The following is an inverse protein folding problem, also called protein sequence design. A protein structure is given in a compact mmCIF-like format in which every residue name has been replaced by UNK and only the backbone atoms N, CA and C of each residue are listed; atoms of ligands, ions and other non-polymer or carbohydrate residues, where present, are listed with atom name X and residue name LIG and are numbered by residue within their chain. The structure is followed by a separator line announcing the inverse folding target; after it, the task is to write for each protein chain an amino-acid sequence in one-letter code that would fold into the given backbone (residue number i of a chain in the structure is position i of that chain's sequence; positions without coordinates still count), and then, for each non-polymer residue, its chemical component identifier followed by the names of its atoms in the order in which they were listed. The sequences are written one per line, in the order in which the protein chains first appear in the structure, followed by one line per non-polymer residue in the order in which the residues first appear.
data_IF_531106499973
#
_entry.id   IF_531106499973
#
_cell.length_a   1.000
_cell.length_b   1.000
_cell.length_c   1.000
_cell.angle_alpha   90.00
_cell.angle_beta   90.00
_cell.angle_gamma   90.00
#
_symmetry.space_group_name_H-M   'P 1'
#
loop_
_entity.id
_entity.type
_entity.pdbx_description
1 polymer ?
#
# COMPACT_ATOMS: atom_id res chain seq x y z
N UNK A 1 29.35 12.02 3.12
CA UNK A 1 28.46 11.18 3.59
C UNK A 1 27.53 11.36 2.45
N UNK A 2 27.14 10.24 1.60
CA UNK A 2 26.04 10.11 0.74
C UNK A 2 25.31 9.42 1.33
N UNK A 3 23.58 9.92 1.65
CA UNK A 3 22.64 9.71 1.97
C UNK A 3 22.12 8.82 1.21
N UNK A 4 21.87 7.30 1.30
CA UNK A 4 21.46 6.56 0.60
C UNK A 4 20.21 6.30 0.68
N UNK A 5 19.13 7.34 -0.21
CA UNK A 5 17.51 7.61 -0.11
C UNK A 5 17.16 6.03 -0.23
N UNK A 6 16.38 5.53 0.86
CA UNK A 6 15.94 4.40 0.27
C UNK A 6 14.43 4.30 -0.83
N UNK A 7 14.68 3.70 -1.41
CA UNK A 7 13.76 3.75 -2.67
C UNK A 7 12.82 3.35 -2.01
N UNK A 8 11.51 3.06 -1.47
CA UNK A 8 10.69 2.66 -0.98
C UNK A 8 9.57 1.79 -2.16
N UNK A 9 10.28 0.96 -2.41
CA UNK A 9 9.79 -0.20 -3.54
C UNK A 9 8.08 0.35 -2.95
N UNK A 10 7.02 0.63 -3.73
CA UNK A 10 5.89 0.69 -3.46
C UNK A 10 5.67 -0.75 -4.07
N UNK A 11 5.45 -1.95 -3.86
CA UNK A 11 5.54 -3.24 -4.76
C UNK A 11 4.71 -3.07 -5.10
N UNK A 12 2.94 -2.66 -4.50
CA UNK A 12 1.69 -2.42 -5.66
C UNK A 12 0.78 -1.28 -5.81
N UNK A 13 1.30 -0.45 -5.13
CA UNK A 13 0.13 0.85 -5.65
C UNK A 13 -0.17 1.13 -7.00
N UNK A 14 0.46 0.37 -7.44
CA UNK A 14 -0.13 0.46 -9.27
C UNK A 14 -1.52 -0.33 -9.53
N UNK A 15 -0.89 -1.39 -9.07
CA UNK A 15 -2.18 -2.48 -9.45
C UNK A 15 -3.66 -1.89 -8.80
N UNK A 16 -3.17 -1.68 -7.57
CA UNK A 16 -4.68 -1.38 -6.06
C UNK A 16 -5.05 -0.42 -6.96
N UNK A 17 -4.14 0.75 -6.83
CA UNK A 17 -4.54 2.07 -7.77
C UNK A 17 -5.53 1.69 -9.09
N UNK A 18 -5.02 0.91 -9.87
CA UNK A 18 -5.86 0.44 -10.89
C UNK A 18 -6.86 -0.25 -10.80
N UNK A 19 -7.15 -0.43 -10.19
CA UNK A 19 -8.34 -1.48 -9.49
C UNK A 19 -8.90 -0.24 -9.25
N UNK A 20 -8.77 0.27 -7.80
CA UNK A 20 -9.79 2.01 -7.58
C UNK A 20 -9.86 2.58 -8.50
N UNK A 21 -9.05 3.13 -9.37
CA UNK A 21 -9.61 3.87 -9.87
C UNK A 21 -10.17 3.38 -11.38
N UNK A 22 -10.27 2.16 -11.28
CA UNK A 22 -11.63 1.61 -12.01
C UNK A 22 -12.84 1.25 -11.14
N UNK A 23 -12.70 0.66 -10.62
CA UNK A 23 -14.21 1.19 -9.49
C UNK A 23 -14.55 2.41 -9.18
N UNK A 24 -13.74 3.38 -8.86
CA UNK A 24 -14.30 4.86 -9.57
C UNK A 24 -14.73 5.80 -10.56
N UNK A 25 -14.13 5.44 -11.26
CA UNK A 25 -14.67 5.37 -12.62
C UNK A 25 -16.00 5.01 -12.98
N UNK A 26 -16.47 3.01 -12.57
CA UNK A 26 -17.77 2.68 -12.44
C UNK A 26 -18.68 3.45 -11.83
N UNK A 27 -18.26 3.65 -10.50
CA UNK A 27 -18.99 4.48 -9.46
C UNK A 27 -19.50 6.12 -9.91
N UNK A 28 -18.47 7.06 -10.69
CA UNK A 28 -18.73 8.12 -11.64
C UNK A 28 -19.67 7.79 -12.68
N UNK A 29 -19.37 6.52 -13.89
CA UNK A 29 -20.14 6.41 -14.50
C UNK A 29 -21.82 6.16 -14.61
N UNK A 30 -21.70 5.03 -13.12
CA UNK A 30 -23.05 4.99 -12.31
C UNK A 30 -23.65 6.23 -12.23
N UNK A 31 -22.69 7.48 -11.41
CA UNK A 31 -23.65 8.45 -11.05
C UNK A 31 -23.81 9.35 -12.71
N UNK A 32 -23.28 9.68 -13.82
CA UNK A 32 -23.56 10.17 -14.60
C UNK A 32 -24.61 9.56 -15.57
N UNK A 33 -24.89 8.22 -15.10
CA UNK A 33 -26.31 7.84 -16.16
C UNK A 33 -27.35 8.16 -15.44
N UNK A 34 -27.73 8.00 -13.87
CA UNK A 34 -28.58 8.42 -13.13
C UNK A 34 -28.96 10.25 -13.51
N UNK A 35 -27.76 10.84 -13.85
CA UNK A 35 -28.04 11.99 -14.10
C UNK A 35 -28.53 12.28 -15.36
N UNK A 36 -28.21 11.92 -16.11
CA UNK A 36 -29.05 11.54 -17.69
C UNK A 36 -30.08 11.31 -17.78
N UNK A 37 -30.46 9.94 -16.79
CA UNK A 37 -31.56 9.46 -16.54
C UNK A 37 -32.90 10.77 -15.79
N UNK A 38 -32.61 11.61 -14.62
CA UNK A 38 -33.38 12.71 -14.11
C UNK A 38 -33.60 13.24 -15.46
N UNK A 39 -32.64 13.96 -16.46
CA UNK A 39 -32.80 14.82 -17.00
C UNK A 39 -33.58 13.95 -18.37
N UNK A 40 -33.28 12.80 -18.94
CA UNK A 40 -34.52 12.53 -19.60
C UNK A 40 -35.56 12.24 -18.80
N UNK A 41 -36.10 11.79 -18.12
CA UNK A 41 -37.46 11.63 -17.32
C UNK A 41 -38.16 13.43 -17.49
N UNK A 42 -37.03 14.61 -17.20
CA UNK A 42 -37.84 15.25 -17.29
C UNK A 42 -38.62 16.08 -18.40
N UNK A 43 -37.06 15.99 -19.29
CA UNK A 43 -37.64 16.42 -20.67
C UNK A 43 -38.92 15.48 -21.85
N UNK A 44 -39.41 14.24 -20.74
CA UNK A 44 -40.23 13.38 -21.36
C UNK A 44 -41.64 14.21 -20.35
N UNK A 45 -41.06 14.64 -19.20
CA UNK A 45 -42.30 15.07 -18.54
C UNK A 45 -42.79 16.81 -18.85
N UNK A 46 -41.24 17.68 -19.20
CA UNK A 46 -41.78 18.66 -19.73
C UNK A 46 -42.81 18.53 -21.30
N UNK A 47 -42.37 17.54 -21.93
CA UNK A 47 -42.55 16.96 -23.51
C UNK A 47 -43.97 17.24 -23.56
N UNK A 48 -44.76 16.13 -22.36
CA UNK A 48 -46.16 16.02 -21.86
C UNK A 48 -47.30 17.04 -21.74
N UNK A 49 -46.10 18.06 -20.84
CA UNK A 49 -46.51 19.68 -20.02
C UNK A 49 -46.96 20.73 -21.36
N UNK A 50 -46.34 20.04 -21.88
CA UNK A 50 -46.50 21.33 -23.48
C UNK A 50 -47.90 20.93 -24.14
N UNK A 51 -48.17 20.04 -24.36
CA UNK A 51 -49.00 19.00 -24.96
C UNK A 51 -50.11 19.43 -23.94
N UNK A 52 -50.59 19.36 -22.55
CA UNK A 52 -51.64 19.90 -21.95
C UNK A 52 -51.73 21.12 -21.43
N UNK A 53 -50.69 22.15 -21.69
CA UNK A 53 -50.62 23.63 -21.42
C UNK A 53 -50.43 24.33 -20.08
N UNK A 54 -49.54 23.21 -19.76
CA UNK A 54 -49.28 23.14 -17.92
C UNK A 54 -47.83 23.46 -17.61
N UNK A 55 -46.96 23.70 -18.69
CA UNK A 55 -45.46 24.00 -18.83
C UNK A 55 -45.56 25.02 -18.18
N UNK A 56 -45.25 25.43 -16.91
CA UNK A 56 -44.84 27.11 -16.38
C UNK A 56 -43.16 26.44 -15.71
N UNK A 57 -42.72 28.36 -15.16
CA UNK A 57 -42.01 28.05 -13.91
C UNK A 57 -41.21 27.12 -13.52
N UNK A 58 -42.39 26.67 -12.74
CA UNK A 58 -42.43 25.70 -11.60
C UNK A 58 -41.69 24.13 -11.98
N UNK A 59 -41.91 23.93 -13.21
CA UNK A 59 -41.24 22.65 -13.69
C UNK A 59 -39.95 22.88 -13.58
N UNK A 60 -39.17 24.04 -14.52
CA UNK A 60 -37.49 24.42 -14.47
C UNK A 60 -37.00 24.58 -12.98
N UNK A 61 -37.65 25.36 -12.08
CA UNK A 61 -37.31 25.50 -10.70
C UNK A 61 -37.26 23.81 -10.22
N UNK A 62 -38.07 23.10 -10.26
CA UNK A 62 -38.35 21.76 -9.72
C UNK A 62 -36.87 20.97 -10.33
N UNK A 63 -36.35 20.96 -11.34
CA UNK A 63 -35.51 20.23 -12.56
C UNK A 63 -33.86 20.78 -11.95
N UNK A 64 -34.06 22.55 -11.72
CA UNK A 64 -33.06 23.33 -11.04
C UNK A 64 -32.29 21.95 -9.62
N UNK A 65 -33.51 22.54 -8.91
CA UNK A 65 -33.60 22.17 -7.25
C UNK A 65 -32.86 20.78 -7.10
N UNK A 66 -33.39 19.72 -8.25
CA UNK A 66 -33.12 18.52 -8.25
C UNK A 66 -31.67 17.71 -8.48
N UNK A 67 -31.25 18.73 -9.89
CA UNK A 67 -29.74 18.70 -10.04
C UNK A 67 -28.98 19.12 -9.18
N UNK A 68 -29.49 20.15 -8.71
CA UNK A 68 -28.54 21.00 -6.98
C UNK A 68 -28.27 19.92 -6.03
N UNK A 69 -29.64 19.55 -5.67
CA UNK A 69 -29.75 18.40 -4.55
C UNK A 69 -28.42 17.35 -4.92
N UNK A 70 -29.33 16.41 -6.37
CA UNK A 70 -28.89 15.13 -6.58
C UNK A 70 -27.03 15.16 -7.14
N UNK A 71 -26.54 16.44 -7.56
CA UNK A 71 -25.41 16.48 -7.84
C UNK A 71 -24.44 16.80 -6.93
N UNK A 72 -25.05 17.86 -5.82
CA UNK A 72 -24.32 18.26 -4.73
C UNK A 72 -23.95 16.95 -3.90
N UNK A 73 -25.24 16.34 -3.57
CA UNK A 73 -25.02 15.10 -2.92
C UNK A 73 -23.84 14.07 -3.65
N UNK A 74 -24.12 13.79 -4.68
CA UNK A 74 -22.69 13.09 -5.82
C UNK A 74 -21.53 13.54 -5.65
N UNK A 75 -21.96 15.21 -5.48
CA UNK A 75 -19.83 15.49 -5.69
C UNK A 75 -19.59 15.70 -4.19
N UNK A 76 -20.16 15.44 -2.79
CA UNK A 76 -19.79 15.43 -1.54
C UNK A 76 -19.48 13.58 -1.21
N UNK A 77 -20.10 12.72 -1.87
CA UNK A 77 -20.30 11.63 -1.35
C UNK A 77 -18.91 10.59 -2.06
N UNK A 78 -18.54 11.42 -3.07
CA UNK A 78 -17.64 10.94 -4.30
C UNK A 78 -16.53 11.05 -3.68
N UNK A 79 -15.71 11.40 -3.05
CA UNK A 79 -14.21 11.49 -2.27
C UNK A 79 -14.37 11.14 -0.92
N UNK A 80 -15.68 10.75 -0.47
CA UNK A 80 -15.60 10.08 0.85
C UNK A 80 -15.56 8.40 0.65
N UNK A 81 -16.52 8.08 -0.63
CA UNK A 81 -16.11 6.64 -0.95
C UNK A 81 -14.99 6.33 -1.28
N UNK A 82 -14.52 7.48 -2.72
CA UNK A 82 -13.10 6.94 -2.50
C UNK A 82 -11.67 7.40 -1.68
N UNK A 83 -12.08 7.98 -0.65
CA UNK A 83 -11.25 8.11 0.25
C UNK A 83 -11.32 6.34 1.36
N UNK A 84 -12.66 5.86 1.70
CA UNK A 84 -12.65 5.21 1.99
C UNK A 84 -12.16 3.65 1.51
N UNK A 85 -12.56 3.45 0.25
CA UNK A 85 -11.81 2.49 -1.17
C UNK A 85 -10.24 2.42 -0.87
N UNK A 86 -10.01 3.86 -0.50
CA UNK A 86 -8.66 3.64 -0.81
C UNK A 86 -7.54 3.20 1.01
N UNK A 87 -8.47 3.56 1.76
CA UNK A 87 -7.99 3.48 2.94
C UNK A 87 -8.60 2.00 3.60
N UNK A 88 -9.48 1.17 3.23
CA UNK A 88 -9.66 -0.34 3.03
C UNK A 88 -8.63 -1.09 1.71
N UNK A 89 -8.05 -0.58 0.84
CA UNK A 89 -7.22 -1.06 0.08
C UNK A 89 -5.64 -0.79 0.55
N UNK A 90 -5.28 0.22 1.45
CA UNK A 90 -4.43 0.05 2.12
C UNK A 90 -4.16 -0.95 3.54
N UNK A 91 -4.91 -0.61 4.03
CA UNK A 91 -5.30 -1.81 5.03
C UNK A 91 -5.36 -3.38 4.73
N UNK A 92 -5.91 -3.78 3.51
CA UNK A 92 -5.28 -5.16 3.16
C UNK A 92 -4.02 -5.39 2.10
N UNK A 93 -3.62 -4.58 1.78
CA UNK A 93 -2.21 -4.35 0.82
C UNK A 93 -1.02 -4.57 1.71
N UNK A 94 -1.05 -4.22 3.66
CA UNK A 94 0.27 -3.62 3.69
C UNK A 94 0.19 -5.23 4.69
N UNK A 95 -0.40 -6.05 5.29
CA UNK A 95 -0.06 -7.34 5.83
C UNK A 95 0.34 -8.22 4.79
N UNK A 96 -0.51 -8.08 3.27
CA UNK A 96 -0.56 -8.87 2.25
C UNK A 96 1.41 -9.15 1.90
N UNK A 97 1.77 -7.60 1.76
CA UNK A 97 3.01 -7.07 1.18
C UNK A 97 4.07 -8.38 2.76
N UNK A 98 3.17 -8.14 3.65
CA UNK A 98 4.44 -9.15 5.18
C UNK A 98 4.61 -10.10 4.64
N UNK A 99 3.11 -10.69 4.22
CA UNK A 99 3.48 -12.44 3.61
C UNK A 99 4.65 -12.49 3.07
N UNK A 100 4.17 -11.83 1.93
CA UNK A 100 5.36 -11.95 0.36
C UNK A 100 6.35 -11.78 1.03
N UNK A 101 6.72 -10.75 1.63
CA UNK A 101 8.44 -10.58 1.70
C UNK A 101 9.01 -11.83 3.03
N UNK A 102 7.95 -12.66 4.22
CA UNK A 102 8.65 -13.61 4.72
C UNK A 102 8.62 -15.14 4.04
N UNK A 103 7.38 -15.08 2.93
CA UNK A 103 7.69 -16.36 2.06
C UNK A 103 9.43 -15.84 0.88
N UNK A 104 9.12 -14.77 0.77
CA UNK A 104 10.30 -14.39 -0.23
C UNK A 104 11.96 -14.71 0.45
N UNK A 105 12.04 -14.14 1.89
CA UNK A 105 13.06 -14.21 2.93
C UNK A 105 13.29 -16.06 3.21
N UNK A 106 11.99 -17.01 3.40
CA UNK A 106 12.22 -18.04 3.15
C UNK A 106 12.48 -18.88 2.11
N UNK A 107 12.53 -18.40 0.89
CA UNK A 107 12.84 -19.05 -0.17
C UNK A 107 14.87 -18.97 -0.27
N UNK A 108 14.82 -17.71 0.50
CA UNK A 108 16.54 -17.25 0.42
C UNK A 108 17.40 -17.73 1.26
N UNK A 109 16.40 -18.28 2.52
CA UNK A 109 17.30 -18.17 3.78
C UNK A 109 16.90 -19.78 4.58
N UNK A 110 16.33 -20.31 3.84
CA UNK A 110 15.68 -21.69 4.32
C UNK A 110 14.71 -21.13 5.95
N UNK A 111 14.43 -20.10 6.36
CA UNK A 111 14.15 -19.82 7.30
C UNK A 111 12.95 -19.46 7.12
N UNK A 112 11.78 -19.93 7.74
CA UNK A 112 10.57 -19.39 7.77
C UNK A 112 9.83 -18.77 9.32
N UNK A 113 9.65 -17.38 9.40
CA UNK A 113 9.10 -16.83 10.81
C UNK A 113 7.61 -16.62 10.19
N UNK A 114 6.79 -16.68 11.56
CA UNK A 114 5.88 -16.49 11.96
C UNK A 114 5.18 -14.79 11.42
N UNK A 115 3.96 -14.77 11.05
CA UNK A 115 3.75 -13.40 10.69
C UNK A 115 3.21 -12.68 12.03
N UNK A 116 2.89 -11.15 12.16
CA UNK A 116 2.19 -11.01 13.13
C UNK A 116 1.47 -9.42 12.62
N UNK A 117 0.62 -9.58 11.98
CA UNK A 117 -0.47 -8.62 11.79
C UNK A 117 -0.67 -7.43 13.08
N UNK A 118 -1.07 -6.04 12.65
CA UNK A 118 -1.60 -4.99 13.54
C UNK A 118 -2.92 -5.56 13.49
N UNK A 119 -3.58 -4.48 15.15
CA UNK A 119 -4.82 -5.22 15.98
C UNK A 119 -5.71 -4.54 14.97
N UNK A 120 -6.66 -4.42 14.31
CA UNK A 120 -7.60 -3.82 13.49
C UNK A 120 -7.48 -4.29 12.20
N UNK A 121 -6.11 -4.67 11.97
CA UNK A 121 -6.36 -5.34 10.40
C UNK A 121 -7.28 -6.41 9.51
N UNK A 122 -7.60 -5.95 8.25
CA UNK A 122 -8.77 -7.26 7.60
C UNK A 122 -8.44 -8.67 7.71
N UNK A 123 -7.02 -9.23 7.54
CA UNK A 123 -6.55 -10.24 7.78
C UNK A 123 -6.08 -11.26 8.55
N UNK A 124 -6.61 -10.74 9.68
CA UNK A 124 -6.46 -11.31 11.06
C UNK A 124 -6.78 -12.95 10.79
N UNK A 125 -7.78 -13.36 10.10
CA UNK A 125 -7.48 -15.29 10.02
C UNK A 125 -6.96 -15.66 8.76
N UNK A 126 -6.64 -14.64 8.18
CA UNK A 126 -5.59 -15.47 6.94
C UNK A 126 -3.86 -15.32 7.96
N UNK A 127 -3.59 -14.15 8.82
CA UNK A 127 -2.61 -14.53 10.12
C UNK A 127 -2.81 -15.63 10.54
N UNK A 128 -3.73 -16.12 11.32
CA UNK A 128 -4.08 -17.43 12.14
C UNK A 128 -3.27 -18.46 11.10
N UNK A 129 -3.88 -18.81 10.25
CA UNK A 129 -3.80 -19.57 8.64
C UNK A 129 -2.30 -20.01 8.55
N UNK A 130 -1.55 -18.88 8.25
CA UNK A 130 -0.38 -18.91 7.78
C UNK A 130 0.54 -19.10 8.99
N UNK A 131 0.19 -18.66 9.80
CA UNK A 131 1.21 -19.16 11.26
C UNK A 131 0.88 -20.73 11.83
N UNK A 132 -0.45 -21.08 11.34
CA UNK A 132 -0.86 -22.74 11.45
C UNK A 132 -0.05 -23.30 10.27
N UNK A 133 0.49 -22.71 9.25
CA UNK A 133 1.37 -23.27 8.12
C UNK A 133 2.63 -23.16 8.05
N UNK A 134 3.26 -21.91 9.46
CA UNK A 134 4.42 -21.98 9.94
C UNK A 134 5.06 -23.01 10.36
N UNK A 135 3.72 -23.41 11.56
CA UNK A 135 4.00 -24.39 12.52
C UNK A 135 4.13 -25.94 11.74
N UNK A 136 3.07 -26.18 10.74
CA UNK A 136 3.31 -27.74 10.02
C UNK A 136 4.65 -27.42 9.23
N UNK A 137 4.97 -26.44 8.86
CA UNK A 137 6.40 -26.57 8.02
C UNK A 137 7.35 -27.02 9.36
N UNK A 138 7.27 -26.48 9.99
CA UNK A 138 8.62 -26.25 11.30
C UNK A 138 8.49 -28.17 11.84
N UNK A 139 7.37 -28.55 11.87
CA UNK A 139 7.16 -29.96 12.88
C UNK A 139 7.62 -30.48 11.19
N UNK A 140 7.66 -30.59 10.42
CA UNK A 140 8.03 -31.30 9.03
C UNK A 140 9.81 -31.24 8.59
N UNK A 141 9.71 -29.85 9.07
CA UNK A 141 11.60 -29.48 8.39
C UNK A 141 12.30 -28.77 9.27
N UNK A 142 12.60 -29.25 10.67
CA UNK A 142 12.78 -28.70 11.90
C UNK A 142 14.35 -28.00 11.29
N UNK A 143 14.88 -28.02 10.16
CA UNK A 143 16.11 -27.25 9.92
C UNK A 143 15.06 -25.87 9.43
N UNK A 144 14.12 -25.22 9.12
CA UNK A 144 13.37 -23.97 8.43
C UNK A 144 13.24 -23.47 9.55
N UNK A 145 13.95 -23.78 11.14
CA UNK A 145 13.12 -22.91 12.09
C UNK A 145 14.21 -21.76 12.24
N UNK A 146 14.09 -20.57 12.69
CA UNK A 146 15.32 -19.98 12.52
C UNK A 146 15.88 -20.08 13.90
N UNK A 147 17.08 -20.75 13.74
CA UNK A 147 18.13 -21.10 14.79
C UNK A 147 18.53 -19.60 15.11
N UNK A 148 18.36 -19.63 16.64
CA UNK A 148 18.75 -18.14 17.35
C UNK A 148 20.38 -18.14 17.42
N UNK A 149 21.07 -19.47 16.68
CA UNK A 149 22.60 -19.61 16.67
C UNK A 149 23.29 -18.96 16.13
N UNK A 150 22.64 -17.12 15.60
CA UNK A 150 23.89 -15.85 15.02
C UNK A 150 23.99 -14.96 15.77
N UNK A 151 23.49 -14.89 16.83
CA UNK A 151 23.83 -14.10 17.86
C UNK A 151 25.14 -14.06 18.94
N UNK A 152 25.54 -15.41 18.85
CA UNK A 152 26.60 -15.34 19.71
C UNK A 152 28.44 -16.02 18.89
N UNK A 153 29.27 -15.77 18.63
CA UNK A 153 30.55 -15.75 18.56
C UNK A 153 31.27 -15.00 17.33
N UNK A 154 31.49 -13.82 17.50
CA UNK A 154 32.48 -13.11 17.37
C UNK A 154 32.93 -11.84 18.56
N UNK A 155 33.88 -13.32 19.32
CA UNK A 155 34.43 -12.12 20.04
C UNK A 155 36.30 -11.92 19.56
N UNK A 156 35.83 -10.99 19.12
CA UNK A 156 37.14 -10.21 18.37
C UNK A 156 37.96 -10.04 19.92
N UNK A 157 39.27 -11.27 19.70
CA UNK A 157 40.03 -11.08 20.51
C UNK A 157 41.14 -10.44 19.74
N UNK A 158 41.74 -9.22 20.34
CA UNK A 158 42.53 -8.29 19.66
C UNK A 158 44.13 -9.32 19.69
N UNK A 159 45.03 -9.22 18.36
CA UNK A 159 46.14 -9.37 18.46
C UNK A 159 47.16 -8.69 19.30
N UNK A 160 47.55 -8.98 20.18
CA UNK A 160 49.02 -8.98 20.07
C UNK A 160 49.84 -7.64 20.20
N UNK A 161 49.79 -6.90 21.47
CA UNK A 161 50.60 -5.92 21.69
C UNK A 161 52.19 -6.19 22.43
N UNK A 162 52.64 -7.07 21.67
CA UNK A 162 54.30 -7.01 21.92
C UNK A 162 55.62 -6.07 21.19
N UNK A 163 55.63 -5.18 22.90
CA UNK A 163 56.29 -4.40 22.68
C UNK A 163 58.09 -4.90 21.55
N UNK A 164 58.63 -4.44 20.81
CA UNK A 164 60.24 -4.22 20.90
C UNK A 164 60.43 -3.36 19.85
N UNK A 165 61.02 -2.09 19.91
CA UNK A 165 61.81 -0.95 19.63
C UNK A 165 63.10 -1.20 18.16
N UNK A 166 63.17 -0.53 17.26
CA UNK A 166 64.35 -0.42 16.66
C UNK A 166 64.27 0.17 15.17
N UNK A 167 65.22 1.43 14.72
CA UNK A 167 65.64 1.32 13.21
C UNK A 167 65.07 2.29 12.47
N UNK A 168 65.97 3.61 12.77
CA UNK A 168 65.58 5.19 11.76
C UNK A 168 65.62 4.37 10.50
N UNK A 169 65.43 5.60 9.53
CA UNK A 169 65.57 5.70 7.99
C UNK A 169 66.09 7.11 7.78
N UNK A 170 66.42 7.28 6.69
CA UNK A 170 66.80 8.47 5.77
C UNK A 170 68.35 9.41 6.37
N UNK A 171 69.25 9.72 5.34
CA UNK A 171 69.36 9.57 4.35
C UNK A 171 70.26 10.57 3.98
N UNK A 172 71.11 10.25 2.64
CA UNK A 172 72.18 10.88 2.30
C UNK A 172 71.83 11.82 0.96
N UNK A 173 72.55 13.29 1.40
CA UNK A 173 72.79 14.14 0.14
C UNK A 173 72.46 15.61 0.14
N UNK A 174 73.97 15.51 0.20
CA UNK A 174 73.87 17.52 -0.22
C UNK A 174 75.51 17.74 0.60
N UNK A 175 76.43 17.95 -0.11
CA UNK A 175 77.87 19.13 0.09
C UNK A 175 78.38 18.64 -1.29
N UNK A 176 78.70 19.97 -2.21
CA UNK A 176 79.09 20.83 -2.30
C UNK A 176 80.66 20.21 -3.01
N UNK A 177 80.86 21.07 -3.92
CA UNK A 177 82.48 21.45 -4.92
C UNK A 177 82.36 20.12 -5.90
#
# INVERSE_FOLDING_TARGET
MSRFLRKKKMVNRLIQGTMIARLGIHIFAYNIAILALIVITYAIQMSTAVVTDQAGDAEIFTLKSQLLTVGGAMLFMMPFIVFDLLCLSNRVAGPLYRFETILADFVKSGSLTRARIREGDLLVDFEKQFNEFVEAVHALYPETIPTATSAVAVKHTPPGNAATTGSTTNAPSAAAH
#
